data_IF_525701978126
#
_entry.id   IF_525701978126
#
_cell.length_a   1.000
_cell.length_b   1.000
_cell.length_c   1.000
_cell.angle_alpha   90.00
_cell.angle_beta   90.00
_cell.angle_gamma   90.00
#
_symmetry.space_group_name_H-M   'P 1'
#
loop_
_entity.id
_entity.type
_entity.pdbx_description
1 polymer ?
#
# COMPACT_ATOMS: atom_id res chain seq x y z
N UNK A 1 -0.21 -15.40 19.07
CA UNK A 1 0.80 -14.71 20.69
C UNK A 1 0.63 -15.55 21.85
N UNK A 2 1.21 -15.54 22.59
CA UNK A 2 1.10 -16.21 24.29
C UNK A 2 0.50 -14.51 24.94
N UNK A 3 -0.15 -14.96 25.61
CA UNK A 3 -0.98 -14.06 26.14
C UNK A 3 0.07 -12.82 27.23
N UNK A 4 0.71 -13.27 27.33
CA UNK A 4 1.86 -12.37 28.32
C UNK A 4 2.70 -11.53 27.68
N UNK A 5 2.40 -11.78 26.17
CA UNK A 5 3.35 -11.13 25.50
C UNK A 5 2.81 -10.01 24.34
N UNK A 6 1.61 -9.96 24.65
CA UNK A 6 0.70 -8.86 23.93
C UNK A 6 1.30 -7.34 23.46
N UNK A 7 2.09 -6.94 24.66
CA UNK A 7 2.54 -5.61 24.29
C UNK A 7 3.51 -5.76 22.95
N UNK A 8 4.58 -7.02 23.11
CA UNK A 8 5.65 -7.46 22.37
C UNK A 8 5.00 -7.57 20.68
N UNK A 9 3.91 -7.88 20.54
CA UNK A 9 2.49 -8.23 19.61
C UNK A 9 2.38 -7.15 18.75
N UNK A 10 1.51 -6.39 20.04
CA UNK A 10 1.10 -4.93 19.64
C UNK A 10 2.71 -3.80 18.65
N UNK A 11 3.49 -4.12 19.31
CA UNK A 11 4.90 -3.07 19.09
C UNK A 11 5.28 -3.57 17.45
N UNK A 12 5.38 -4.78 17.76
CA UNK A 12 5.80 -5.40 16.71
C UNK A 12 4.98 -5.15 14.91
N UNK A 13 4.14 -5.31 15.31
CA UNK A 13 2.89 -5.05 14.50
C UNK A 13 2.80 -3.73 13.78
N UNK A 14 2.67 -3.02 14.92
CA UNK A 14 2.99 -1.41 14.80
C UNK A 14 4.29 -1.24 13.80
N UNK A 15 5.25 -1.41 14.15
CA UNK A 15 6.43 -1.18 13.60
C UNK A 15 6.37 -1.80 11.91
N UNK A 16 5.68 -3.01 11.79
CA UNK A 16 5.39 -3.94 10.49
C UNK A 16 4.96 -3.36 9.49
N UNK A 17 3.92 -2.60 10.13
CA UNK A 17 2.78 -1.97 9.62
C UNK A 17 3.50 -0.62 8.95
N UNK A 18 4.25 0.15 9.77
CA UNK A 18 4.76 1.57 9.71
C UNK A 18 6.07 1.16 8.11
N UNK A 19 6.59 0.31 8.37
CA UNK A 19 7.58 0.19 7.60
C UNK A 19 6.89 -0.52 6.03
N UNK A 20 5.86 -1.23 6.13
CA UNK A 20 5.41 -1.43 4.96
C UNK A 20 4.91 -0.24 4.13
N UNK A 21 4.29 0.57 5.07
CA UNK A 21 3.61 1.94 4.06
C UNK A 21 4.87 2.76 3.72
N UNK A 22 5.69 2.91 4.41
CA UNK A 22 7.37 3.65 4.23
C UNK A 22 8.01 2.84 2.88
N UNK A 23 7.67 1.64 2.87
CA UNK A 23 8.39 1.07 1.49
C UNK A 23 7.53 1.12 0.32
N UNK A 24 6.03 1.44 0.83
CA UNK A 24 5.07 1.70 -0.41
C UNK A 24 5.56 2.98 -0.65
N UNK A 25 5.98 3.50 0.01
CA UNK A 25 6.27 5.39 -0.56
C UNK A 25 7.64 5.28 -1.16
N UNK A 26 8.50 4.45 -0.88
CA UNK A 26 9.76 4.29 -1.75
C UNK A 26 9.63 3.91 -2.73
N UNK A 27 8.57 2.71 -3.21
CA UNK A 27 8.52 2.28 -4.42
C UNK A 27 7.67 2.96 -5.27
N UNK A 28 6.65 3.46 -5.07
CA UNK A 28 6.17 4.63 -5.82
C UNK A 28 6.77 5.94 -6.01
N UNK A 29 7.45 5.95 -5.07
CA UNK A 29 8.51 7.34 -5.91
C UNK A 29 9.64 6.64 -6.75
N UNK A 30 9.98 5.68 -6.68
CA UNK A 30 10.87 4.72 -7.92
C UNK A 30 10.16 4.69 -9.17
N UNK A 31 9.03 4.48 -8.88
CA UNK A 31 7.83 4.09 -10.28
C UNK A 31 8.12 5.60 -10.92
N UNK A 32 7.32 6.61 -10.24
CA UNK A 32 7.15 7.74 -10.90
C UNK A 32 8.69 8.54 -11.60
N UNK A 33 9.74 8.11 -10.89
CA UNK A 33 11.49 8.27 -11.30
C UNK A 33 11.24 7.71 -12.87
N UNK A 34 11.05 6.33 -12.49
CA UNK A 34 10.82 5.02 -14.10
C UNK A 34 10.05 5.53 -15.32
N UNK A 35 9.28 6.48 -14.75
CA UNK A 35 8.21 6.90 -15.48
C UNK A 35 8.34 8.57 -16.01
N UNK A 36 9.23 9.10 -15.38
CA UNK A 36 9.96 10.37 -16.22
C UNK A 36 9.12 11.45 -15.60
N UNK A 37 8.32 11.33 -14.51
CA UNK A 37 7.39 12.20 -13.43
C UNK A 37 7.62 12.53 -12.46
N UNK A 38 8.99 12.32 -12.00
CA UNK A 38 9.55 12.60 -10.43
C UNK A 38 9.65 14.64 -10.55
N UNK A 39 10.17 15.39 -11.38
CA UNK A 39 10.12 16.49 -11.82
C UNK A 39 8.99 17.30 -10.84
N UNK A 40 7.77 16.55 -10.80
CA UNK A 40 6.90 17.59 -9.99
C UNK A 40 6.75 17.02 -8.84
N UNK A 41 7.41 15.92 -8.26
CA UNK A 41 7.68 15.82 -6.26
C UNK A 41 7.84 16.97 -5.73
N UNK A 42 7.02 17.13 -4.83
CA UNK A 42 7.50 18.28 -4.35
C UNK A 42 8.89 18.17 -3.17
N UNK A 43 9.60 19.00 -2.68
CA UNK A 43 10.72 18.78 -2.20
C UNK A 43 10.22 18.73 -0.55
N UNK A 44 9.43 19.43 -0.48
CA UNK A 44 9.45 19.27 1.25
C UNK A 44 8.47 18.16 1.42
N UNK A 45 9.17 16.87 2.64
CA UNK A 45 8.13 15.88 2.81
C UNK A 45 7.09 15.98 3.44
N UNK A 46 6.24 16.74 3.86
CA UNK A 46 5.07 17.12 4.41
C UNK A 46 4.12 17.30 2.98
N UNK A 47 4.48 18.18 2.12
CA UNK A 47 4.33 18.19 1.06
C UNK A 47 3.69 17.08 -0.05
N UNK A 48 4.68 16.08 0.09
CA UNK A 48 4.85 14.65 -0.43
C UNK A 48 4.64 13.90 0.22
N UNK A 49 3.96 13.71 1.30
CA UNK A 49 3.07 12.74 1.82
C UNK A 49 1.62 13.08 1.63
N UNK A 50 1.57 14.34 1.84
CA UNK A 50 -0.13 14.87 1.22
C UNK A 50 -0.29 14.48 -0.54
N UNK A 51 0.29 13.91 -1.23
CA UNK A 51 0.41 13.72 -2.22
C UNK A 51 1.22 14.97 -3.19
N UNK A 52 2.24 15.81 -2.79
CA UNK A 52 2.65 16.31 -3.50
C UNK A 52 3.17 15.99 -4.71
N UNK A 53 2.78 14.73 -5.62
CA UNK A 53 3.38 14.05 -6.50
C UNK A 53 2.18 14.15 -7.88
N UNK A 54 2.99 13.67 -8.86
CA UNK A 54 1.67 13.19 -9.92
C UNK A 54 0.81 12.21 -9.66
N UNK A 55 -0.03 11.30 -9.59
CA UNK A 55 -0.79 10.36 -9.68
C UNK A 55 -0.85 10.08 -8.22
N UNK A 56 -1.54 8.42 -8.22
CA UNK A 56 -2.22 8.47 -7.43
C UNK A 56 -1.95 6.90 -7.02
N UNK A 57 -1.62 6.51 -5.36
CA UNK A 57 -2.44 4.70 -4.98
C UNK A 57 -3.71 4.78 -4.81
N UNK A 58 -4.31 3.09 -5.18
CA UNK A 58 -5.33 2.90 -4.53
C UNK A 58 -5.11 1.28 -4.03
N UNK A 59 -6.30 1.24 -3.17
CA UNK A 59 -5.81 -0.27 -2.16
C UNK A 59 -7.26 -0.77 -2.00
N UNK A 60 -7.22 -1.83 -2.79
CA UNK A 60 -8.39 -2.75 -2.34
C UNK A 60 -8.87 -2.30 -0.85
N UNK A 61 -10.12 -2.37 -0.13
CA UNK A 61 -10.97 -2.40 0.99
C UNK A 61 -10.89 -1.05 1.90
N UNK A 62 -10.60 0.47 0.63
CA UNK A 62 -10.29 1.51 1.06
C UNK A 62 -11.46 2.37 -0.18
N UNK A 63 -11.65 3.41 0.51
CA UNK A 63 -13.20 4.09 -0.17
C UNK A 63 -13.08 4.21 -1.57
N UNK A 64 -12.06 4.50 -2.02
CA UNK A 64 -11.61 4.37 -3.69
C UNK A 64 -11.68 3.19 -4.26
N UNK A 65 -11.55 1.80 -3.51
CA UNK A 65 -11.27 0.35 -3.79
C UNK A 65 -12.44 -0.13 -3.07
N UNK A 66 -13.44 -0.36 -2.70
CA UNK A 66 -14.47 -0.70 -1.18
C UNK A 66 -14.04 -2.25 -1.32
N UNK A 67 -14.40 -3.08 -2.19
CA UNK A 67 -14.63 -4.40 -2.62
C UNK A 67 -13.11 -5.21 -2.36
N UNK A 68 -13.12 -5.89 -1.36
CA UNK A 68 -12.01 -6.67 -1.13
C UNK A 68 -11.67 -7.92 -1.69
N UNK A 69 -12.81 -7.79 -2.63
CA UNK A 69 -12.54 -9.56 -3.49
C UNK A 69 -11.34 -9.42 -4.71
N UNK A 70 -11.25 -7.88 -5.00
CA UNK A 70 -10.26 -7.85 -5.83
C UNK A 70 -9.15 -8.28 -5.66
N UNK A 71 -8.94 -8.48 -4.29
CA UNK A 71 -7.45 -8.72 -3.84
C UNK A 71 -7.33 -10.30 -4.49
N UNK A 72 -7.89 -11.26 -5.15
CA UNK A 72 -8.05 -12.51 -5.29
C UNK A 72 -6.90 -12.22 -6.63
N UNK A 73 -8.19 -11.59 -7.55
CA UNK A 73 -6.93 -11.55 -9.28
C UNK A 73 -6.34 -11.41 -9.18
N UNK A 74 -5.88 -9.86 -8.25
CA UNK A 74 -4.33 -9.16 -8.26
C UNK A 74 -3.28 -9.86 -7.17
N UNK A 75 -3.72 -10.91 -6.59
CA UNK A 75 -2.51 -11.73 -6.15
C UNK A 75 -1.95 -12.63 -6.80
N UNK A 76 -3.29 -13.29 -7.26
CA UNK A 76 -2.98 -14.30 -8.52
C UNK A 76 -2.31 -13.68 -9.59
N UNK A 77 -2.28 -12.35 -10.62
CA UNK A 77 -1.33 -11.79 -11.64
C UNK A 77 -0.20 -11.38 -10.91
N UNK A 78 0.06 -11.20 -10.08
CA UNK A 78 1.39 -10.85 -9.29
C UNK A 78 2.00 -12.22 -8.94
N UNK A 79 1.56 -13.23 -8.47
CA UNK A 79 2.09 -14.46 -8.37
C UNK A 79 2.67 -14.44 -6.69
N UNK A 80 1.79 -13.34 -6.07
CA UNK A 80 1.60 -13.34 -4.53
C UNK A 80 2.34 -14.69 -3.45
N UNK A 81 1.16 -15.74 -4.10
CA UNK A 81 1.08 -16.79 -3.24
C UNK A 81 2.30 -17.52 -3.44
N UNK A 82 3.52 -17.74 -4.01
CA UNK A 82 5.44 -17.85 -4.41
C UNK A 82 6.28 -17.34 -3.21
N UNK A 83 5.25 -15.73 -3.00
CA UNK A 83 6.03 -15.13 -1.92
C UNK A 83 5.69 -15.38 -0.39
N UNK A 84 4.60 -16.19 -0.56
CA UNK A 84 4.11 -16.22 1.31
C UNK A 84 2.68 -15.72 1.38
N UNK A 85 2.89 -14.95 0.11
CA UNK A 85 1.19 -14.24 0.41
C UNK A 85 0.16 -14.83 0.33
N UNK A 86 -1.04 -14.58 1.11
CA UNK A 86 -2.33 -14.87 0.96
C UNK A 86 -3.34 -14.49 1.24
N UNK A 87 -4.67 -15.17 0.96
CA UNK A 87 -5.79 -14.05 1.44
C UNK A 87 -6.69 -15.12 2.79
N UNK A 88 -7.40 -14.44 3.50
CA UNK A 88 -8.34 -14.69 4.06
C UNK A 88 -9.48 -15.09 3.82
N UNK A 89 -10.56 -15.73 4.21
CA UNK A 89 -12.05 -16.07 3.73
C UNK A 89 -12.67 -14.49 3.40
N UNK A 90 -12.47 -13.58 4.07
CA UNK A 90 -12.56 -12.45 4.03
C UNK A 90 -11.89 -11.47 2.65
N UNK A 91 -10.79 -12.01 2.02
CA UNK A 91 -10.20 -11.67 0.91
C UNK A 91 -9.06 -10.23 1.76
N UNK A 92 -9.17 -10.36 3.04
CA UNK A 92 -7.78 -9.96 3.67
C UNK A 92 -6.58 -10.33 3.34
N UNK A 93 -5.38 -9.57 2.84
CA UNK A 93 -4.14 -10.25 3.05
C UNK A 93 -3.50 -10.99 3.92
N UNK A 94 -2.91 -11.88 4.03
CA UNK A 94 -2.12 -12.56 4.98
C UNK A 94 -0.16 -12.31 4.75
N UNK A 95 0.91 -12.31 5.34
CA UNK A 95 0.26 -11.39 7.26
C UNK A 95 0.25 -9.73 6.98
N UNK A 96 -0.98 -10.16 8.02
CA UNK A 96 -1.56 -9.01 8.05
C UNK A 96 -1.16 -7.31 8.20
N UNK A 97 -0.03 -7.17 7.87
CA UNK A 97 0.82 -6.20 7.43
C UNK A 97 0.97 -6.20 5.92
N UNK A 98 0.74 -6.97 5.33
CA UNK A 98 0.47 -6.92 3.70
C UNK A 98 -0.12 -5.68 3.22
N UNK A 99 0.70 -5.10 2.44
CA UNK A 99 -0.19 -3.73 1.31
C UNK A 99 0.24 -4.34 -0.25
N UNK A 100 -1.23 -3.94 -0.67
CA UNK A 100 -0.98 -4.06 -2.00
C UNK A 100 -1.28 -2.84 -2.42
N UNK A 101 -1.17 -2.29 -4.11
CA UNK A 101 -1.56 -1.03 -4.51
C UNK A 101 -1.53 -1.24 -5.94
N UNK A 102 -2.88 -0.35 -6.65
CA UNK A 102 -2.67 0.01 -8.01
C UNK A 102 -2.21 1.32 -8.33
N UNK A 103 -1.25 1.86 -9.03
CA UNK A 103 -0.59 2.67 -9.22
C UNK A 103 -1.18 3.38 -10.46
N UNK A 104 -2.03 4.64 -10.10
CA UNK A 104 -2.49 5.55 -11.62
C UNK A 104 -1.27 6.70 -11.71
N UNK A 105 -0.67 6.89 -12.77
CA UNK A 105 0.07 7.86 -12.86
C UNK A 105 -0.27 9.07 -13.51
N UNK A 106 -1.62 9.01 -13.81
CA UNK A 106 -2.34 10.59 -14.35
C UNK A 106 -2.54 11.87 -13.82
N UNK A 107 -1.98 12.78 -14.05
CA UNK A 107 -2.00 14.34 -13.97
C UNK A 107 -3.62 14.26 -12.68
N UNK A 108 -3.80 13.69 -12.89
CA UNK A 108 -5.61 13.73 -12.44
C UNK A 108 -6.25 13.04 -11.38
N UNK A 109 -5.35 12.13 -11.19
CA UNK A 109 -5.50 10.81 -10.54
C UNK A 109 -4.89 11.38 -9.10
N UNK A 110 -6.09 11.27 -8.09
CA UNK A 110 -6.09 11.89 -7.06
C UNK A 110 -6.59 10.95 -5.50
N UNK A 111 -6.28 11.09 -4.30
CA UNK A 111 -6.36 10.10 -3.94
C UNK A 111 -8.02 10.61 -3.09
N UNK A 112 -9.30 10.26 -2.73
CA UNK A 112 -10.42 11.03 -2.38
C UNK A 112 -10.77 10.29 -1.29
N UNK A 113 -11.57 10.72 -0.32
CA UNK A 113 -12.45 10.21 0.71
C UNK A 113 -13.93 9.98 0.75
N UNK A 114 -14.42 9.31 0.40
CA UNK A 114 -16.32 9.90 0.52
C UNK A 114 -16.79 9.62 1.71
#
# INVERSE_FOLDING_TARGET
YAADRYSDYFYFHGLATELTEAYAELLHARIRRELGIAGRDAADLRALFSQGYQGSRYSYGYPACPDLEGNAPLLDLLGAPDLGIGLTEGFQMTPEYTTSALVAWHPQARYFSV
#
